data_IF_503783445804
#
_entry.id   IF_503783445804
#
_cell.length_a   1.000
_cell.length_b   1.000
_cell.length_c   1.000
_cell.angle_alpha   90.00
_cell.angle_beta   90.00
_cell.angle_gamma   90.00
#
_symmetry.space_group_name_H-M   'P 1'
#
loop_
_entity.id
_entity.type
_entity.pdbx_description
1 polymer ?
#
# COMPACT_ATOMS: atom_id res chain seq x y z
N UNK A 1 -26.40 -3.35 -12.10
CA UNK A 1 -25.80 -4.14 -10.75
C UNK A 1 -26.55 -3.84 -9.88
N UNK A 2 -26.95 -4.99 -8.75
CA UNK A 2 -27.40 -4.20 -7.24
C UNK A 2 -26.47 -3.62 -6.30
N UNK A 3 -26.81 -2.17 -5.99
CA UNK A 3 -25.89 -1.71 -5.10
C UNK A 3 -25.71 -2.81 -3.55
N UNK A 4 -23.94 -2.75 -4.26
CA UNK A 4 -23.09 -3.72 -2.33
C UNK A 4 -23.29 -2.89 -1.59
N UNK A 5 -23.07 -3.46 -0.89
CA UNK A 5 -23.09 -2.74 0.69
C UNK A 5 -22.25 -1.48 0.71
N UNK A 6 -22.85 -0.30 1.51
CA UNK A 6 -22.64 1.32 1.49
C UNK A 6 -20.86 0.50 2.19
N UNK A 7 -19.68 1.21 2.25
CA UNK A 7 -18.15 1.30 3.20
C UNK A 7 -18.92 1.52 4.22
N UNK A 8 -17.83 0.49 4.74
CA UNK A 8 -17.83 0.72 6.91
C UNK A 8 -19.67 0.39 7.43
N UNK A 9 -20.21 -0.20 6.59
CA UNK A 9 -21.92 -1.10 7.26
C UNK A 9 -21.43 -1.89 7.65
N UNK A 10 -20.24 -2.92 7.87
CA UNK A 10 -20.15 -3.88 8.87
C UNK A 10 -18.43 -3.48 9.32
N UNK A 11 -18.32 -3.01 10.96
CA UNK A 11 -17.09 -3.10 11.40
C UNK A 11 -16.58 -3.75 12.29
N UNK A 12 -15.49 -4.40 12.42
CA UNK A 12 -14.68 -5.47 13.61
C UNK A 12 -13.39 -4.93 13.75
N UNK A 13 -13.43 -5.06 15.26
CA UNK A 13 -12.39 -4.67 15.90
C UNK A 13 -11.90 -6.20 16.23
N UNK A 14 -10.30 -6.36 15.86
CA UNK A 14 -9.90 -7.84 16.75
C UNK A 14 -8.50 -7.63 17.32
N UNK A 15 -8.14 -8.26 18.13
CA UNK A 15 -6.94 -7.91 19.25
C UNK A 15 -6.23 -9.39 19.50
N UNK A 16 -4.47 -9.10 18.93
CA UNK A 16 -3.90 -10.31 18.96
C UNK A 16 -3.13 -10.47 17.94
N UNK A 17 -3.05 -11.88 17.59
CA UNK A 17 -1.97 -11.88 16.18
C UNK A 17 -3.09 -13.27 15.69
N UNK A 18 -3.56 -12.78 14.44
CA UNK A 18 -4.08 -13.24 13.31
C UNK A 18 -3.07 -14.42 12.87
N UNK A 19 -3.95 -15.32 12.57
CA UNK A 19 -3.27 -16.01 11.66
C UNK A 19 -3.30 -15.82 10.11
N UNK A 20 -2.63 -16.91 8.91
CA UNK A 20 -2.76 -16.84 7.71
C UNK A 20 -4.27 -16.58 7.28
N UNK A 21 -4.23 -15.34 5.95
CA UNK A 21 -5.25 -14.87 5.29
C UNK A 21 -6.30 -14.65 5.78
N UNK A 22 -5.70 -13.27 6.66
CA UNK A 22 -6.96 -12.51 7.51
C UNK A 22 -7.31 -11.47 6.42
N UNK A 23 -8.84 -11.47 6.22
CA UNK A 23 -9.48 -10.49 5.28
C UNK A 23 -9.46 -11.15 3.62
N UNK A 24 -8.89 -12.56 4.00
CA UNK A 24 -9.18 -13.16 2.44
C UNK A 24 -10.24 -12.88 1.52
N UNK A 25 -10.68 -12.49 0.74
CA UNK A 25 -11.53 -12.04 -0.44
C UNK A 25 -12.73 -11.26 0.40
N UNK A 26 -12.73 -10.36 1.54
CA UNK A 26 -13.47 -9.67 2.33
C UNK A 26 -13.86 -8.74 0.66
N UNK A 27 -15.56 -8.29 1.12
CA UNK A 27 -15.88 -7.83 0.04
C UNK A 27 -16.89 -6.09 0.53
N UNK A 28 -16.50 -5.36 -0.31
CA UNK A 28 -17.22 -4.40 -0.07
C UNK A 28 -18.29 -4.07 0.96
N UNK A 29 -17.81 -3.24 1.95
CA UNK A 29 -19.04 -3.11 3.33
C UNK A 29 -18.20 -3.37 4.70
N UNK A 30 -16.99 -4.27 4.34
CA UNK A 30 -16.52 -4.74 5.66
C UNK A 30 -15.40 -3.67 5.82
N UNK A 31 -15.25 -3.89 7.21
CA UNK A 31 -14.09 -3.05 7.54
C UNK A 31 -13.64 -3.91 9.24
N UNK A 32 -12.38 -4.17 8.82
CA UNK A 32 -11.56 -5.12 10.31
C UNK A 32 -10.24 -4.10 10.09
N UNK A 33 -10.89 -4.13 11.56
CA UNK A 33 -9.57 -3.28 12.31
C UNK A 33 -8.39 -4.28 13.69
N UNK A 34 -7.29 -4.21 12.80
CA UNK A 34 -6.91 -5.93 14.11
C UNK A 34 -5.72 -4.54 14.55
N UNK A 35 -5.90 -4.78 16.12
CA UNK A 35 -4.78 -4.55 17.13
C UNK A 35 -4.17 -5.45 17.60
N UNK A 36 -2.53 -5.30 16.99
CA UNK A 36 -1.81 -7.07 16.67
C UNK A 36 -1.12 -6.92 15.62
N UNK A 37 -0.91 -8.47 15.30
CA UNK A 37 -0.11 -9.05 13.89
C UNK A 37 -0.85 -9.42 13.40
N UNK A 38 -0.15 -10.01 12.16
CA UNK A 38 -0.80 -10.98 11.35
C UNK A 38 0.19 -11.57 9.77
N UNK A 39 -0.03 -12.75 10.02
CA UNK A 39 0.46 -13.64 9.46
C UNK A 39 0.70 -13.75 7.92
N UNK A 40 1.05 -14.33 6.96
CA UNK A 40 1.13 -14.55 5.74
C UNK A 40 -0.71 -14.29 4.90
N UNK A 41 -0.93 -13.41 3.94
CA UNK A 41 -1.69 -13.41 2.80
C UNK A 41 -2.68 -12.72 3.14
N UNK A 42 -2.46 -11.56 4.23
CA UNK A 42 -3.28 -10.00 4.37
C UNK A 42 -4.11 -9.92 3.23
N UNK A 43 -5.11 -9.99 3.48
CA UNK A 43 -5.96 -9.43 2.16
C UNK A 43 -5.77 -10.10 0.99
N UNK A 44 -5.66 -11.58 1.20
CA UNK A 44 -5.56 -12.13 -0.19
C UNK A 44 -7.08 -12.13 -1.15
N UNK A 45 -6.59 -11.60 -2.51
CA UNK A 45 -7.97 -11.72 -2.92
C UNK A 45 -8.52 -10.59 -2.66
N UNK A 46 -8.46 -9.49 -1.89
CA UNK A 46 -9.42 -8.56 -1.53
C UNK A 46 -10.15 -8.32 -2.00
N UNK A 47 -11.39 -8.16 -2.37
CA UNK A 47 -12.60 -7.29 -3.03
C UNK A 47 -13.36 -6.26 -2.41
N UNK A 48 -13.14 -5.42 -1.88
CA UNK A 48 -14.00 -4.01 -1.44
C UNK A 48 -13.92 -3.61 -0.36
N UNK A 49 -13.33 -4.72 0.33
CA UNK A 49 -13.35 -4.48 1.89
C UNK A 49 -12.14 -3.53 2.67
N UNK A 50 -12.14 -2.89 4.00
CA UNK A 50 -10.95 -2.16 4.52
C UNK A 50 -10.49 -3.00 5.70
N UNK A 51 -9.17 -2.47 5.53
CA UNK A 51 -8.13 -3.57 6.41
C UNK A 51 -7.13 -2.53 7.16
N UNK A 52 -7.20 -2.89 8.41
CA UNK A 52 -6.10 -1.40 9.06
C UNK A 52 -5.43 -2.67 9.88
N UNK A 53 -4.71 -2.66 10.13
CA UNK A 53 -3.73 -3.32 10.99
C UNK A 53 -2.18 -2.53 11.72
N UNK A 54 -2.40 -2.47 13.10
CA UNK A 54 -1.69 -2.13 14.16
C UNK A 54 -0.93 -2.43 15.02
N UNK A 55 -0.06 -2.59 15.56
CA UNK A 55 0.23 -2.61 16.90
C UNK A 55 -0.62 -2.50 18.27
N UNK A 56 -0.65 -2.74 19.18
CA UNK A 56 -0.91 -2.58 20.40
C UNK A 56 -0.34 -1.36 21.08
N UNK A 57 -1.70 -0.38 21.86
CA UNK A 57 -0.90 0.86 22.15
C UNK A 57 0.05 0.57 23.34
N UNK A 58 0.65 -0.37 24.01
CA UNK A 58 1.47 -0.60 24.79
C UNK A 58 2.74 -1.32 24.25
N UNK A 59 2.98 -1.54 22.94
CA UNK A 59 4.32 -1.67 22.07
C UNK A 59 5.36 -0.46 22.20
N UNK A 60 6.24 -0.93 22.60
CA UNK A 60 7.39 -0.53 23.03
C UNK A 60 8.81 0.04 21.82
N UNK A 61 8.41 -1.07 21.05
CA UNK A 61 8.90 -0.74 19.42
C UNK A 61 8.59 -0.13 18.57
N UNK A 62 9.74 0.81 17.71
CA UNK A 62 9.11 1.38 16.76
C UNK A 62 8.46 0.64 15.22
N UNK A 63 7.12 0.69 15.17
CA UNK A 63 6.82 -0.26 14.13
C UNK A 63 6.98 -0.08 12.73
N UNK A 64 7.35 1.10 12.60
CA UNK A 64 7.96 1.06 11.05
C UNK A 64 9.23 0.66 10.88
N UNK A 65 9.73 0.06 12.03
CA UNK A 65 11.40 -0.75 11.72
C UNK A 65 10.98 -2.19 12.18
N UNK A 66 9.59 -2.82 12.28
CA UNK A 66 9.11 -4.18 12.68
C UNK A 66 8.22 -4.58 11.80
N UNK A 67 8.58 -6.28 11.33
CA UNK A 67 7.36 -6.38 10.72
C UNK A 67 5.58 -6.87 11.34
N UNK A 68 5.16 -5.99 11.02
CA UNK A 68 3.23 -6.18 11.61
C UNK A 68 2.43 -7.37 10.54
N UNK A 69 3.02 -7.50 9.12
CA UNK A 69 2.36 -9.06 8.19
C UNK A 69 2.95 -9.55 7.74
N UNK A 70 2.78 -10.72 7.29
CA UNK A 70 3.50 -11.54 6.87
C UNK A 70 3.92 -11.38 5.52
N UNK A 71 3.80 -12.57 4.35
CA UNK A 71 4.62 -12.40 2.97
C UNK A 71 2.82 -12.41 2.30
N UNK A 72 3.24 -12.14 1.22
CA UNK A 72 2.09 -12.21 -0.17
C UNK A 72 0.94 -11.90 0.04
N UNK A 73 1.06 -10.27 0.99
CA UNK A 73 -0.23 -9.90 1.50
C UNK A 73 -0.89 -9.17 -0.43
N UNK A 74 -2.08 -8.75 -0.02
CA UNK A 74 -2.78 -8.32 -1.17
C UNK A 74 -3.07 -9.35 -2.72
N UNK A 75 -2.42 -10.31 -2.16
CA UNK A 75 -2.39 -11.15 -3.46
C UNK A 75 -3.24 -11.45 -4.36
N UNK A 76 -3.14 -10.40 -5.33
CA UNK A 76 -4.54 -10.89 -6.65
C UNK A 76 -5.56 -9.67 -6.30
N UNK A 77 -5.54 -9.00 -5.53
CA UNK A 77 -6.64 -8.30 -4.66
C UNK A 77 -7.00 -7.53 -6.28
N UNK A 78 -7.88 -7.05 -6.08
CA UNK A 78 -8.62 -6.85 -7.78
C UNK A 78 -9.83 -5.51 -6.79
N UNK A 79 -9.97 -4.62 -5.45
CA UNK A 79 -10.54 -3.87 -4.85
C UNK A 79 -10.38 -4.00 -3.36
N UNK A 80 -10.54 -2.63 -2.96
CA UNK A 80 -10.54 -2.49 -1.15
C UNK A 80 -9.37 -1.53 -0.71
N UNK A 81 -9.18 -1.62 0.83
CA UNK A 81 -7.97 -0.94 1.00
C UNK A 81 -7.35 -1.81 2.18
N UNK A 82 -5.76 -1.56 2.30
CA UNK A 82 -5.30 -2.21 3.02
C UNK A 82 -4.20 -1.19 4.02
N UNK A 83 -4.30 -1.18 5.00
CA UNK A 83 -3.46 0.28 5.97
C UNK A 83 -2.76 -0.49 7.21
N UNK A 84 -1.41 -0.75 6.77
CA UNK A 84 -0.44 -1.19 7.96
C UNK A 84 0.70 -0.24 8.26
N UNK A 85 0.35 -0.48 9.87
CA UNK A 85 1.58 0.71 10.94
C UNK A 85 2.55 -0.01 11.14
N UNK A 86 3.45 -0.45 10.39
CA UNK A 86 4.35 -1.13 10.24
C UNK A 86 4.67 -1.91 8.79
N UNK A 87 6.39 -2.80 8.90
CA UNK A 87 6.33 -3.33 7.77
C UNK A 87 5.68 -5.02 7.23
N UNK A 88 5.23 -5.05 6.16
CA UNK A 88 5.21 -6.31 5.59
C UNK A 88 6.11 -7.01 4.82
N UNK A 89 5.81 -8.37 5.00
CA UNK A 89 6.90 -9.46 4.24
C UNK A 89 7.45 -9.42 3.09
N UNK A 90 8.21 -10.13 2.57
CA UNK A 90 8.02 -10.18 0.61
C UNK A 90 6.50 -10.63 0.26
N UNK A 91 7.13 -10.58 -1.44
CA UNK A 91 5.87 -10.06 -2.03
C UNK A 91 5.07 -9.37 -1.48
N UNK A 92 4.35 -7.99 -1.15
CA UNK A 92 3.71 -7.19 -0.27
C UNK A 92 3.05 -6.93 -2.09
N UNK A 93 1.55 -6.75 -2.17
CA UNK A 93 1.31 -6.66 -3.55
C UNK A 93 1.29 -7.27 -4.96
N UNK A 94 1.49 -8.63 -4.41
CA UNK A 94 1.66 -9.57 -5.77
C UNK A 94 0.79 -9.53 -6.53
N UNK A 95 0.64 -9.06 -8.16
CA UNK A 95 -0.12 -9.41 -8.59
C UNK A 95 -1.81 -8.40 -8.00
N UNK A 96 -1.23 -7.64 -7.92
CA UNK A 96 -2.28 -6.57 -7.61
C UNK A 96 -3.14 -6.01 -8.30
N UNK A 97 -4.50 -5.70 -8.46
CA UNK A 97 -5.19 -5.33 -9.82
C UNK A 97 -6.31 -4.48 -9.31
N UNK A 98 -6.37 -4.08 -8.54
CA UNK A 98 -6.81 -2.65 -7.86
C UNK A 98 -7.32 -2.46 -6.73
N UNK A 99 -6.51 -3.15 -5.71
CA UNK A 99 -6.60 -2.61 -4.55
C UNK A 99 -5.79 -1.25 -4.09
N UNK A 100 -6.07 -0.39 -3.04
CA UNK A 100 -5.64 0.67 -2.39
C UNK A 100 -4.75 0.02 -1.04
N UNK A 101 -3.42 0.49 -1.10
CA UNK A 101 -2.53 -0.48 0.43
C UNK A 101 -1.52 1.55 0.68
N UNK A 102 -1.18 1.17 1.96
CA UNK A 102 -0.25 2.07 2.54
C UNK A 102 0.10 1.62 3.10
N UNK A 103 1.78 1.15 3.47
CA UNK A 103 2.32 0.43 4.48
C UNK A 103 3.62 1.09 4.95
N UNK A 104 4.23 0.97 5.89
CA UNK A 104 5.43 1.37 6.83
C UNK A 104 6.82 1.06 6.02
N UNK A 105 6.61 -0.01 5.50
CA UNK A 105 7.90 -0.68 4.57
C UNK A 105 7.85 -2.19 4.15
N UNK A 106 8.41 -2.53 3.08
CA UNK A 106 8.16 -4.04 2.59
C UNK A 106 9.67 -5.04 2.56
N UNK A 107 9.17 -6.44 2.01
CA UNK A 107 10.57 -6.90 2.29
C UNK A 107 10.83 -7.12 0.26
N UNK A 108 11.77 -7.96 0.28
CA UNK A 108 12.08 -8.20 -1.03
C UNK A 108 10.43 -8.44 -2.25
N UNK A 109 10.70 -8.00 -3.51
CA UNK A 109 9.75 -8.42 -4.59
C UNK A 109 8.41 -8.01 -4.03
N UNK A 110 8.61 -6.87 -3.39
CA UNK A 110 7.09 -5.83 -3.48
C UNK A 110 6.40 -5.09 -5.01
N UNK A 111 5.20 -5.45 -4.71
CA UNK A 111 4.60 -5.14 -6.57
C UNK A 111 4.85 -5.79 -7.38
N UNK A 112 5.41 -6.79 -7.03
CA UNK A 112 5.63 -7.74 -8.57
C UNK A 112 4.25 -8.20 -9.03
N UNK A 113 4.44 -8.21 -10.53
CA UNK A 113 3.39 -8.40 -11.53
C UNK A 113 2.22 -7.94 -11.23
N UNK A 114 2.23 -6.68 -10.77
CA UNK A 114 1.11 -5.57 -10.11
C UNK A 114 0.26 -4.76 -11.57
N UNK A 115 -0.80 -5.01 -11.70
CA UNK A 115 -1.29 -4.64 -13.10
C UNK A 115 -2.60 -3.54 -13.09
N UNK A 116 -2.80 -2.97 -11.39
CA UNK A 116 -3.64 -2.20 -11.12
C UNK A 116 -3.72 -1.93 -9.36
N UNK A 117 -4.16 -0.51 -9.29
CA UNK A 117 -4.17 -0.10 -8.18
C UNK A 117 -3.01 0.36 -7.72
N UNK A 118 -3.13 1.08 -5.91
CA UNK A 118 -2.26 2.17 -5.60
C UNK A 118 -1.15 1.75 -4.41
N UNK A 119 -0.50 1.82 -4.39
CA UNK A 119 0.70 1.15 -3.17
C UNK A 119 1.33 2.34 -2.73
N UNK A 120 1.30 3.02 -1.95
CA UNK A 120 1.99 4.01 -0.92
C UNK A 120 2.44 2.91 0.42
N UNK A 121 4.38 3.26 0.02
CA UNK A 121 5.46 2.77 1.13
C UNK A 121 5.71 4.44 1.48
N UNK A 122 5.66 3.78 3.13
CA UNK A 122 6.42 5.29 3.67
C UNK A 122 7.73 4.51 4.34
N UNK A 123 8.67 3.48 3.78
CA UNK A 123 10.08 3.72 4.23
C UNK A 123 10.82 2.40 3.91
N UNK A 124 11.51 1.54 4.11
CA UNK A 124 12.60 0.74 3.18
C UNK A 124 11.71 -0.38 2.59
N UNK A 125 12.20 -0.49 1.19
CA UNK A 125 12.09 -1.86 0.27
C UNK A 125 13.15 -2.29 0.30
N UNK A 126 12.38 -3.86 -0.07
CA UNK A 126 13.14 -5.08 -0.37
C UNK A 126 13.44 -4.75 -1.76
N UNK A 127 14.56 -5.44 -2.42
CA UNK A 127 14.77 -5.94 -3.87
C UNK A 127 13.70 -6.30 -4.69
N UNK A 128 14.47 -5.97 -5.76
CA UNK A 128 13.45 -6.48 -7.34
C UNK A 128 12.51 -6.05 -7.07
N UNK A 129 12.00 -4.86 -6.35
CA UNK A 129 10.68 -4.26 -6.85
C UNK A 129 10.00 -3.82 -8.00
N UNK A 130 8.65 -3.87 -7.59
CA UNK A 130 8.11 -3.77 -9.37
C UNK A 130 8.03 -4.81 -10.64
N UNK A 131 9.15 -5.78 -10.27
CA UNK A 131 9.38 -6.92 -11.12
C UNK A 131 8.22 -7.29 -11.69
N UNK A 132 8.26 -7.12 -13.57
CA UNK A 132 7.06 -7.20 -14.30
C UNK A 132 5.83 -6.26 -13.91
N UNK A 133 5.94 -5.64 -12.72
CA UNK A 133 4.69 -4.90 -12.87
C UNK A 133 4.44 -4.11 -14.33
N UNK A 134 2.98 -4.09 -14.37
CA UNK A 134 2.45 -3.61 -15.81
C UNK A 134 1.23 -2.21 -15.92
N UNK A 135 1.21 -2.55 -14.59
CA UNK A 135 -0.07 -1.27 -14.58
C UNK A 135 -0.45 -0.79 -12.83
N UNK A 136 -0.96 0.12 -12.95
CA UNK A 136 -1.21 0.24 -10.76
C UNK A 136 -0.06 1.59 -11.18
N UNK A 137 0.11 2.44 -10.46
CA UNK A 137 1.15 3.14 -9.39
C UNK A 137 1.71 3.20 -8.22
N UNK A 138 2.60 3.31 -7.60
CA UNK A 138 3.51 2.75 -6.52
C UNK A 138 4.17 4.25 -6.57
N UNK A 139 4.06 4.78 -4.68
CA UNK A 139 4.48 5.98 -4.31
C UNK A 139 5.74 5.40 -3.35
N UNK A 140 6.77 5.62 -3.52
CA UNK A 140 8.01 5.59 -1.94
C UNK A 140 8.35 6.41 -1.29
N UNK A 141 8.14 6.43 -0.35
CA UNK A 141 8.88 7.91 0.65
C UNK A 141 10.88 6.53 0.90
N UNK A 142 11.08 8.15 0.02
CA UNK A 142 13.13 7.32 0.01
C UNK A 142 14.03 8.51 0.71
N UNK A 143 13.79 8.78 2.26
CA UNK A 143 14.45 9.79 2.35
C UNK A 143 15.96 9.76 2.31
N UNK A 144 16.65 7.75 2.66
CA UNK A 144 17.84 7.62 2.45
C UNK A 144 18.32 7.55 0.90
N UNK A 145 17.37 8.04 -0.09
CA UNK A 145 17.98 7.85 -1.69
C UNK A 145 18.38 6.95 -2.43
N UNK A 146 17.71 5.21 -1.18
CA UNK A 146 18.48 3.63 -1.47
C UNK A 146 17.17 3.25 -2.40
N UNK A 147 16.38 3.79 -2.82
CA UNK A 147 14.96 3.03 -3.58
C UNK A 147 15.30 2.79 -4.97
N UNK A 148 16.06 3.52 -5.70
CA UNK A 148 16.61 3.31 -7.22
C UNK A 148 17.25 1.84 -7.18
N UNK A 149 18.11 1.46 -6.57
CA UNK A 149 19.26 0.35 -6.70
C UNK A 149 17.83 -0.64 -5.89
N UNK A 150 16.97 -0.85 -5.34
CA UNK A 150 16.11 -1.75 -5.01
C UNK A 150 14.73 -2.03 -6.22
N UNK A 151 14.98 -1.20 -7.15
CA UNK A 151 13.78 -1.29 -8.38
C UNK A 151 14.74 -2.23 -9.39
N UNK A 152 13.15 -2.81 -9.54
CA UNK A 152 13.66 -3.36 -11.63
C UNK A 152 13.19 -2.24 -12.40
N UNK A 153 14.02 -2.40 -13.25
CA UNK A 153 14.22 -0.90 -13.75
C UNK A 153 12.87 -1.43 -15.20
N UNK A 154 12.98 -3.04 -15.77
CA UNK A 154 12.47 -3.29 -16.91
C UNK A 154 11.66 -2.81 -17.60
N UNK A 155 10.57 -2.63 -16.38
CA UNK A 155 8.97 -2.30 -17.26
C UNK A 155 8.36 -0.96 -15.86
N UNK A 156 9.31 -0.33 -15.57
CA UNK A 156 8.68 0.83 -15.04
C UNK A 156 9.62 2.30 -14.70
N UNK A 157 9.25 3.28 -15.24
CA UNK A 157 10.19 4.31 -14.91
C UNK A 157 10.07 4.89 -13.21
N UNK A 158 10.95 5.23 -13.18
CA UNK A 158 11.07 6.53 -11.56
C UNK A 158 10.90 7.68 -12.15
N UNK A 159 9.88 8.45 -11.34
CA UNK A 159 9.80 9.62 -11.84
C UNK A 159 9.54 10.70 -10.05
N UNK A 160 9.63 11.97 -10.61
CA UNK A 160 9.25 12.85 -9.23
C UNK A 160 7.75 12.96 -9.30
N UNK A 161 7.10 13.43 -8.34
CA UNK A 161 5.39 13.76 -8.44
C UNK A 161 5.00 14.75 -9.09
N UNK A 162 4.05 14.22 -9.38
CA UNK A 162 2.93 15.67 -10.04
C UNK A 162 2.14 16.01 -8.76
N UNK A 163 1.41 17.16 -9.30
CA UNK A 163 0.33 17.55 -7.90
C UNK A 163 -0.57 16.52 -8.01
N UNK A 164 -1.21 15.73 -9.22
CA UNK A 164 -2.14 14.99 -8.41
C UNK A 164 -1.50 13.64 -7.81
N UNK A 165 -0.49 13.27 -8.01
CA UNK A 165 0.52 12.28 -7.25
C UNK A 165 0.53 12.79 -5.52
N UNK A 166 0.92 14.19 -5.41
CA UNK A 166 0.74 14.94 -3.82
C UNK A 166 -1.07 14.94 -3.59
N UNK A 167 -1.83 15.04 -4.17
CA UNK A 167 -2.81 15.12 -3.57
C UNK A 167 -3.64 13.72 -3.44
N UNK A 168 -2.82 12.91 -3.71
CA UNK A 168 -3.49 11.42 -3.86
C UNK A 168 -2.84 10.91 -3.11
N UNK A 169 -1.52 11.11 -2.40
CA UNK A 169 -0.69 10.32 -1.46
C UNK A 169 -0.59 11.48 -0.03
N UNK A 170 -1.41 12.71 -0.02
CA UNK A 170 -1.80 13.34 1.12
C UNK A 170 -3.12 12.61 1.89
N UNK A 171 -4.41 12.28 0.77
CA UNK A 171 -4.88 11.61 0.95
C UNK A 171 -4.88 10.25 2.04
N UNK A 172 -4.10 9.45 1.12
CA UNK A 172 -3.49 8.04 2.00
C UNK A 172 -3.10 7.93 3.53
N UNK A 173 -2.36 9.63 3.46
CA UNK A 173 -1.61 9.45 4.50
C UNK A 173 -2.29 10.29 5.38
N UNK A 174 -3.52 10.78 5.57
CA UNK A 174 -4.59 10.87 6.34
C UNK A 174 -5.19 10.05 6.61
N UNK A 175 -5.96 8.85 5.76
CA UNK A 175 -6.39 7.73 6.17
C UNK A 175 -5.57 6.89 6.61
N UNK A 176 -4.37 6.70 6.87
CA UNK A 176 -3.81 6.18 7.27
C UNK A 176 -3.71 6.29 8.52
N UNK A 177 -3.06 7.76 8.98
CA UNK A 177 -3.12 8.03 10.42
C UNK A 177 -4.98 7.77 11.06
N UNK A 178 -5.54 8.37 10.46
CA UNK A 178 -6.74 7.96 10.82
C UNK A 178 -7.35 6.58 11.16
N UNK A 179 -6.83 5.74 10.33
CA UNK A 179 -7.31 4.17 11.22
C UNK A 179 -6.38 3.88 11.74
N UNK A 180 -4.98 3.68 11.81
CA UNK A 180 -3.65 3.24 12.52
C UNK A 180 -2.73 4.24 13.36
N UNK A 181 -3.31 5.03 14.18
CA UNK A 181 -2.49 6.16 14.52
C UNK A 181 -0.81 6.33 14.12
N UNK A 182 -0.79 6.39 12.76
CA UNK A 182 0.95 6.21 12.30
C UNK A 182 1.40 7.17 12.38
N UNK A 183 2.36 7.74 13.20
CA UNK A 183 3.04 8.83 14.13
C UNK A 183 3.71 9.27 12.78
N UNK A 184 4.29 8.63 11.94
CA UNK A 184 4.66 8.66 10.38
C UNK A 184 4.28 9.41 9.68
N UNK A 185 2.84 8.89 9.27
CA UNK A 185 2.13 9.65 8.48
C UNK A 185 1.49 11.03 8.94
N UNK A 186 1.52 10.98 10.67
CA UNK A 186 1.19 12.85 11.00
C UNK A 186 2.06 13.43 10.65
N UNK A 187 3.85 12.92 10.95
CA UNK A 187 5.08 13.50 10.49
C UNK A 187 4.82 14.17 9.04
N UNK A 188 4.83 12.84 8.05
CA UNK A 188 4.65 13.73 7.29
C UNK A 188 3.92 14.67 6.31
N UNK A 189 2.56 14.44 7.06
CA UNK A 189 1.31 15.32 7.18
C UNK A 189 1.61 16.51 7.51
N UNK A 190 2.56 17.13 8.58
CA UNK A 190 2.95 18.24 9.19
C UNK A 190 4.19 18.76 8.75
N UNK A 191 4.72 17.96 7.60
CA UNK A 191 6.05 18.73 6.92
C UNK A 191 6.35 18.09 5.51
N UNK A 192 5.34 18.78 4.88
CA UNK A 192 4.55 17.85 3.39
C UNK A 192 5.64 18.34 2.40
N UNK A 193 5.86 19.86 2.54
CA UNK A 193 6.78 20.63 1.96
C UNK A 193 8.39 20.78 1.90
N UNK A 194 8.75 19.97 3.10
CA UNK A 194 10.22 19.18 3.43
C UNK A 194 10.47 18.20 2.57
N UNK A 195 9.28 17.21 2.74
CA UNK A 195 8.99 15.72 2.46
C UNK A 195 8.77 15.61 1.29
N UNK A 196 8.00 16.12 0.65
CA UNK A 196 7.38 15.79 -0.57
C UNK A 196 8.47 15.41 -1.87
N UNK A 197 9.47 15.99 -1.69
CA UNK A 197 10.63 16.10 -2.63
C UNK A 197 11.25 14.63 -2.33
N UNK A 198 11.25 13.54 -1.09
CA UNK A 198 11.91 12.75 -1.15
C UNK A 198 10.92 10.91 -1.49
N UNK A 199 9.81 11.25 -2.25
CA UNK A 199 9.02 10.57 -2.85
C UNK A 199 9.59 10.04 -4.20
N UNK A 200 9.52 9.09 -4.69
CA UNK A 200 9.73 8.27 -5.46
C UNK A 200 8.36 7.45 -6.52
N UNK A 201 8.02 8.19 -7.69
CA UNK A 201 7.14 7.15 -8.19
C UNK A 201 7.28 6.25 -8.77
N UNK A 202 6.96 5.23 -8.69
CA UNK A 202 7.16 4.12 -9.67
C UNK A 202 5.54 4.13 -10.51
N UNK A 203 6.37 4.19 -12.12
CA UNK A 203 5.05 4.04 -13.24
C UNK A 203 5.29 3.22 -14.37
N UNK A 204 4.49 2.12 -14.69
CA UNK A 204 4.64 1.34 -15.73
C UNK A 204 4.60 2.09 -16.89
N UNK A 205 5.98 1.48 -17.76
CA UNK A 205 5.79 1.89 -18.83
C UNK A 205 4.13 1.58 -20.07
N UNK A 206 3.88 0.73 -19.81
CA UNK A 206 2.60 0.41 -21.18
C UNK A 206 2.04 1.40 -20.23
N UNK A 207 1.34 1.61 -19.10
CA UNK A 207 0.05 1.97 -18.49
C UNK A 207 0.48 3.91 -18.95
N UNK A 208 1.84 4.36 -18.76
CA UNK A 208 2.17 5.62 -19.34
C UNK A 208 1.60 5.62 -20.77
N UNK A 209 2.10 4.89 -21.49
CA UNK A 209 1.82 4.90 -22.94
C UNK A 209 0.43 4.96 -23.42
N UNK A 210 -0.56 4.16 -22.68
CA UNK A 210 -1.80 4.29 -23.01
C UNK A 210 -2.48 5.78 -22.15
N UNK A 211 -2.03 6.10 -21.27
CA UNK A 211 -2.68 7.41 -20.80
C UNK A 211 -2.16 8.44 -21.72
N UNK A 212 -1.14 8.65 -22.56
CA UNK A 212 -0.57 9.19 -23.54
C UNK A 212 -1.71 9.54 -24.85
N UNK A 213 -2.09 8.22 -24.54
CA UNK A 213 -2.80 7.46 -26.21
C UNK A 213 -3.79 8.37 -25.94
N UNK A 214 -4.45 8.15 -24.77
CA UNK A 214 -6.09 8.69 -24.89
C UNK A 214 -5.85 10.24 -24.66
N UNK A 215 -5.13 11.03 -24.55
CA UNK A 215 -4.85 12.72 -24.13
C UNK A 215 -4.95 12.89 -25.77
N UNK A 216 -4.13 12.61 -26.43
CA UNK A 216 -3.98 12.60 -27.83
C UNK A 216 -5.24 12.42 -29.03
N UNK A 217 -5.92 11.62 -28.20
CA UNK A 217 -7.50 11.13 -29.08
C UNK A 217 -8.27 12.37 -28.35
N UNK A 218 -8.33 12.85 -27.44
CA UNK A 218 -9.46 13.29 -26.91
C UNK A 218 -9.03 14.39 -27.30
#
# INVERSE_FOLDING_TARGET
ALAGLPADTLRYKFTGSAGQSFGAFAAKGLTFKLEGEANDYVGKGLSGARLAIFPPASSTFAPEDNILIGNVALYGATSGELYVRGKAGERFAVRNSGATAVVEGVGDHGCEYMTGGRVLVLGHTGRNFAAGMSGGLAWIYDPAGTFPANCNPDMVALEGLAEEDETEILALLKQHHELTGSHLANFLLGSWEEEAGRFVKVFPLEYKRVLVGKVKAA
#
